data_IF_117806330812
#
_entry.id   IF_117806330812
#
_cell.length_a   1.000
_cell.length_b   1.000
_cell.length_c   1.000
_cell.angle_alpha   90.00
_cell.angle_beta   90.00
_cell.angle_gamma   90.00
#
_symmetry.space_group_name_H-M   'P 1'
#
loop_
_entity.id
_entity.type
_entity.pdbx_description
1 polymer ?
#
# COMPACT_ATOMS: atom_id res chain seq x y z
N UNK A 1 -48.12 10.72 -23.89
CA UNK A 1 -46.81 10.35 -22.17
C UNK A 1 -47.14 9.13 -21.85
N UNK A 2 -45.31 9.07 -21.15
CA UNK A 2 -45.19 8.06 -20.03
C UNK A 2 -45.24 8.59 -18.64
N UNK A 3 -45.59 8.28 -17.97
CA UNK A 3 -44.85 8.65 -16.60
C UNK A 3 -44.47 8.13 -15.49
N UNK A 4 -43.92 8.52 -14.19
CA UNK A 4 -43.27 7.84 -13.36
C UNK A 4 -43.42 8.76 -12.47
N UNK A 5 -44.34 8.10 -10.79
CA UNK A 5 -43.65 8.94 -9.91
C UNK A 5 -42.63 8.88 -9.14
N UNK A 6 -42.41 10.27 -8.79
CA UNK A 6 -41.25 11.02 -8.28
C UNK A 6 -40.96 9.57 -6.70
N UNK A 7 -40.02 8.80 -7.10
CA UNK A 7 -39.94 8.09 -5.65
C UNK A 7 -38.40 9.59 -4.84
N UNK A 8 -38.51 9.30 -3.33
CA UNK A 8 -37.81 10.13 -2.39
C UNK A 8 -36.23 9.43 -2.87
N UNK A 9 -35.09 10.42 -3.12
CA UNK A 9 -33.93 10.26 -4.22
C UNK A 9 -32.99 9.01 -3.30
N UNK A 10 -32.65 7.71 -3.88
CA UNK A 10 -31.69 6.91 -3.82
C UNK A 10 -30.64 7.31 -3.74
N UNK A 11 -29.52 6.83 -2.77
CA UNK A 11 -28.25 7.77 -2.93
C UNK A 11 -27.77 7.47 -4.20
N UNK A 12 -26.92 8.35 -4.73
CA UNK A 12 -26.16 8.46 -6.18
C UNK A 12 -25.44 7.56 -5.67
N UNK A 13 -25.21 6.17 -6.16
CA UNK A 13 -24.02 5.35 -5.81
C UNK A 13 -22.76 5.38 -7.33
N UNK A 14 -21.88 5.74 -6.80
CA UNK A 14 -20.68 6.08 -7.72
C UNK A 14 -19.77 4.64 -7.61
N UNK A 15 -19.78 4.22 -9.47
CA UNK A 15 -18.93 2.87 -9.62
C UNK A 15 -17.81 3.27 -10.40
N UNK A 16 -16.79 2.89 -9.47
CA UNK A 16 -15.23 3.16 -9.84
C UNK A 16 -14.95 1.79 -10.10
N UNK A 17 -13.46 1.67 -10.46
CA UNK A 17 -12.71 0.40 -10.60
C UNK A 17 -11.33 0.60 -9.30
N UNK A 18 -11.30 -0.21 -9.08
CA UNK A 18 -9.85 -0.07 -7.96
C UNK A 18 -9.18 -1.42 -8.23
N UNK A 19 -7.97 -1.81 -7.66
CA UNK A 19 -7.07 -2.28 -7.79
C UNK A 19 -6.46 -3.21 -6.13
N UNK A 20 -7.06 -4.56 -6.30
CA UNK A 20 -6.32 -5.29 -5.02
C UNK A 20 -5.05 -5.15 -4.78
N UNK A 21 -4.50 -4.89 -3.21
CA UNK A 21 -3.28 -4.61 -3.09
C UNK A 21 -3.38 -5.19 -1.35
N UNK A 22 -2.05 -6.12 -1.19
CA UNK A 22 -1.38 -6.01 -0.21
C UNK A 22 -1.38 -5.02 0.70
N UNK A 23 -2.08 -4.97 2.38
CA UNK A 23 -1.74 -3.61 2.98
C UNK A 23 -0.63 -3.14 3.26
N UNK A 24 0.67 -4.03 3.38
CA UNK A 24 2.31 -3.69 3.60
C UNK A 24 3.30 -4.55 2.22
N UNK A 25 3.35 -3.71 0.91
CA UNK A 25 4.22 -4.34 0.31
C UNK A 25 5.49 -3.70 0.50
N UNK A 26 6.99 -4.52 0.21
CA UNK A 26 7.99 -4.37 0.87
C UNK A 26 8.83 -4.67 0.31
N UNK A 27 9.30 -4.06 -0.81
CA UNK A 27 10.91 -3.82 -1.93
C UNK A 27 11.84 -5.03 -0.99
N UNK A 28 12.58 -6.00 -1.62
CA UNK A 28 13.61 -6.65 -1.01
C UNK A 28 14.61 -6.65 -1.41
N UNK A 29 15.92 -6.32 -1.01
CA UNK A 29 16.80 -5.62 -1.44
C UNK A 29 18.32 -6.40 -0.30
N UNK A 30 19.33 -6.36 -1.58
CA UNK A 30 20.49 -6.93 -0.27
C UNK A 30 20.71 -6.15 0.60
N UNK A 31 21.58 -5.91 1.72
CA UNK A 31 22.43 -4.79 2.22
C UNK A 31 23.87 -4.65 1.68
N UNK A 32 24.40 -6.20 0.96
CA UNK A 32 25.89 -5.62 1.04
C UNK A 32 25.72 -6.00 -1.10
N UNK A 33 26.61 -5.38 -1.81
CA UNK A 33 26.96 -5.79 -2.97
C UNK A 33 27.02 -7.00 -3.47
N UNK A 34 27.08 -7.35 -4.75
CA UNK A 34 27.54 -8.71 -5.30
C UNK A 34 26.85 -9.23 -6.56
N UNK A 35 27.59 -10.54 -6.84
CA UNK A 35 26.69 -10.96 -7.79
C UNK A 35 25.64 -12.46 -6.73
N UNK A 36 24.60 -12.31 -7.49
CA UNK A 36 23.29 -13.43 -7.09
C UNK A 36 24.19 -14.20 -7.46
N UNK A 37 23.90 -15.62 -6.81
CA UNK A 37 24.36 -17.17 -7.11
C UNK A 37 23.51 -17.68 -7.31
N UNK A 38 22.67 -18.02 -6.54
CA UNK A 38 21.31 -18.30 -6.60
C UNK A 38 20.15 -17.62 -6.35
N UNK A 39 19.02 -18.23 -6.91
CA UNK A 39 17.48 -17.45 -7.09
C UNK A 39 17.08 -18.74 -6.27
N UNK A 40 16.06 -18.80 -5.20
CA UNK A 40 15.35 -19.84 -4.74
C UNK A 40 13.64 -19.89 -4.97
N UNK A 41 13.49 -18.76 -5.01
CA UNK A 41 11.53 -18.39 -5.55
C UNK A 41 11.37 -17.92 -6.76
N UNK A 42 10.16 -17.73 -7.00
CA UNK A 42 9.45 -17.50 -8.27
C UNK A 42 8.25 -16.39 -8.03
N UNK A 43 8.15 -15.37 -8.87
CA UNK A 43 7.17 -14.50 -8.49
C UNK A 43 5.69 -15.16 -8.41
N UNK A 44 4.67 -14.93 -7.98
CA UNK A 44 3.52 -15.44 -7.00
C UNK A 44 3.85 -16.83 -6.66
N UNK A 45 4.78 -16.97 -5.76
CA UNK A 45 5.84 -17.79 -4.86
C UNK A 45 4.67 -17.54 -3.50
N UNK A 46 4.25 -18.23 -2.55
CA UNK A 46 4.14 -18.18 -1.12
C UNK A 46 5.29 -18.41 -0.46
N UNK A 47 5.55 -17.30 0.63
CA UNK A 47 7.20 -17.84 1.22
C UNK A 47 7.07 -17.21 2.90
N UNK A 48 7.86 -17.90 3.84
CA UNK A 48 8.03 -18.18 5.19
C UNK A 48 8.36 -17.15 5.34
N UNK A 49 8.17 -16.26 6.87
CA UNK A 49 9.07 -15.70 7.63
C UNK A 49 10.33 -16.36 7.83
N UNK A 50 11.60 -15.30 7.63
CA UNK A 50 13.21 -16.12 7.35
C UNK A 50 13.40 -17.27 6.43
N UNK A 51 12.27 -17.51 4.96
CA UNK A 51 13.20 -18.16 3.80
C UNK A 51 13.60 -17.35 3.80
N UNK A 52 15.22 -17.99 3.14
CA UNK A 52 16.35 -17.68 2.09
C UNK A 52 15.54 -17.53 0.43
N UNK A 53 15.42 -16.22 -0.03
CA UNK A 53 14.65 -16.21 -1.44
C UNK A 53 16.63 -15.96 -2.47
N UNK A 54 17.13 -15.30 -2.18
CA UNK A 54 18.43 -14.84 -2.82
C UNK A 54 19.65 -15.22 -1.94
N UNK A 55 20.67 -15.57 -2.54
CA UNK A 55 22.22 -15.48 -1.77
C UNK A 55 23.13 -15.10 -2.94
N UNK A 56 23.94 -14.58 -2.87
CA UNK A 56 24.96 -13.71 -3.65
C UNK A 56 26.39 -14.61 -3.62
N UNK A 57 27.14 -14.30 -4.74
CA UNK A 57 28.63 -15.43 -4.34
C UNK A 57 29.22 -14.79 -3.04
N UNK A 58 29.60 -15.41 -2.26
CA UNK A 58 30.32 -15.31 -1.06
C UNK A 58 31.19 -15.77 -0.76
N UNK A 59 32.27 -15.83 -1.87
CA UNK A 59 34.24 -16.20 -1.63
C UNK A 59 34.56 -15.11 -1.70
N UNK A 60 34.44 -14.12 -1.72
CA UNK A 60 35.06 -12.49 -1.31
C UNK A 60 35.01 -12.76 0.04
N UNK A 61 33.45 -12.33 0.62
CA UNK A 61 32.74 -12.31 1.61
C UNK A 61 34.05 -13.23 3.17
N UNK A 62 33.56 -14.22 2.73
CA UNK A 62 34.18 -15.24 3.45
C UNK A 62 35.48 -14.99 4.00
N UNK A 63 36.42 -14.89 2.69
CA UNK A 63 38.04 -14.33 2.57
C UNK A 63 38.30 -13.04 3.32
N UNK A 64 37.01 -12.42 3.26
CA UNK A 64 37.31 -11.04 4.42
C UNK A 64 37.42 -11.05 5.88
N UNK A 65 36.22 -12.43 6.21
CA UNK A 65 36.13 -12.97 7.78
C UNK A 65 37.24 -13.47 8.00
N UNK A 66 37.62 -14.78 7.16
CA UNK A 66 38.71 -15.60 7.43
C UNK A 66 40.22 -14.61 7.86
N UNK A 67 40.32 -13.55 7.01
CA UNK A 67 41.55 -12.51 7.20
C UNK A 67 41.30 -12.07 8.51
N UNK A 68 39.80 -11.07 8.77
CA UNK A 68 39.87 -10.69 9.93
C UNK A 68 39.80 -11.23 11.59
N UNK A 69 39.38 -12.60 11.11
CA UNK A 69 39.56 -14.09 12.29
C UNK A 69 41.10 -14.02 12.76
N UNK A 70 41.99 -13.94 11.67
CA UNK A 70 43.76 -14.08 11.76
C UNK A 70 44.20 -12.80 12.75
N UNK A 71 43.75 -11.80 12.25
CA UNK A 71 43.86 -10.43 12.70
C UNK A 71 43.48 -10.20 14.12
N UNK A 72 42.04 -10.88 14.64
CA UNK A 72 42.05 -11.71 15.94
C UNK A 72 42.53 -11.91 16.76
N UNK A 73 43.06 -13.31 15.85
CA UNK A 73 44.26 -14.00 16.82
C UNK A 73 45.44 -13.73 16.96
N UNK A 74 45.44 -12.88 16.27
CA UNK A 74 46.78 -12.40 16.32
C UNK A 74 46.98 -10.93 17.80
N UNK A 75 45.99 -10.48 17.45
CA UNK A 75 45.56 -9.10 18.92
C UNK A 75 45.19 -10.19 19.84
N UNK A 76 45.02 -11.34 20.17
CA UNK A 76 44.79 -11.86 21.51
C UNK A 76 45.63 -12.55 21.74
N UNK A 77 46.94 -12.93 21.11
CA UNK A 77 47.97 -13.26 21.48
C UNK A 77 49.03 -12.04 21.75
N UNK A 78 48.93 -11.14 21.17
CA UNK A 78 49.86 -9.82 21.42
C UNK A 78 49.19 -9.66 22.94
N UNK A 79 47.90 -9.58 22.97
CA UNK A 79 47.43 -8.90 24.41
C UNK A 79 47.67 -10.08 25.77
N UNK A 80 47.64 -11.67 25.04
CA UNK A 80 48.11 -12.63 26.40
C UNK A 80 49.68 -12.49 26.58
N UNK A 81 50.37 -11.76 25.60
CA UNK A 81 52.11 -11.15 25.91
C UNK A 81 51.99 -10.64 27.16
N UNK A 82 51.50 -9.71 26.94
CA UNK A 82 51.44 -8.12 27.90
C UNK A 82 50.76 -8.38 28.96
N UNK A 83 49.41 -8.98 28.95
CA UNK A 83 48.88 -9.81 30.60
C UNK A 83 49.75 -10.52 31.32
N UNK A 84 50.72 -11.41 30.54
CA UNK A 84 51.78 -12.09 31.11
C UNK A 84 53.03 -11.55 31.72
N UNK A 85 53.51 -10.11 30.82
CA UNK A 85 54.38 -9.53 31.18
C UNK A 85 54.59 -8.52 32.09
N UNK A 86 53.23 -7.73 32.51
CA UNK A 86 52.45 -7.48 33.61
C UNK A 86 52.70 -7.98 35.07
N UNK A 87 51.91 -9.50 34.77
CA UNK A 87 52.03 -10.20 36.14
C UNK A 87 53.34 -10.07 36.12
N UNK A 88 53.92 -10.74 35.60
CA UNK A 88 55.85 -11.06 35.37
C UNK A 88 56.29 -9.34 36.66
N UNK A 89 55.79 -8.41 35.99
CA UNK A 89 56.46 -7.44 36.39
C UNK A 89 55.70 -6.81 37.82
N UNK A 90 54.74 -7.61 38.03
CA UNK A 90 54.29 -6.98 39.50
C UNK A 90 54.23 -8.02 40.67
N UNK A 91 55.00 -9.10 40.23
CA UNK A 91 55.81 -10.38 40.99
C UNK A 91 57.10 -9.30 41.68
N UNK A 92 58.29 -8.99 41.16
CA UNK A 92 59.15 -8.60 40.60
C UNK A 92 58.89 -7.35 41.23
N UNK A 93 58.05 -6.26 41.17
CA UNK A 93 57.82 -4.99 41.97
C UNK A 93 57.41 -5.74 43.48
N UNK A 94 56.80 -6.21 43.92
CA UNK A 94 56.38 -6.88 45.06
C UNK A 94 57.87 -7.18 46.12
N UNK A 95 58.44 -7.56 45.20
CA UNK A 95 60.27 -7.79 45.79
C UNK A 95 61.60 -6.63 45.61
N UNK A 96 60.51 -5.84 45.00
CA UNK A 96 61.61 -4.44 45.10
C UNK A 96 62.60 -4.33 44.08
N UNK A 97 62.45 -5.52 43.18
CA UNK A 97 63.02 -5.42 42.09
C UNK A 97 62.65 -4.64 40.36
N UNK A 98 61.94 -3.78 41.10
CA UNK A 98 61.36 -3.04 39.36
C UNK A 98 60.75 -1.50 40.31
N UNK A 99 60.25 -0.67 39.55
CA UNK A 99 60.51 0.52 39.86
C UNK A 99 59.40 0.52 39.47
N UNK A 100 58.20 1.56 39.92
CA UNK A 100 56.60 1.66 40.02
C UNK A 100 56.99 2.54 38.31
N UNK A 101 57.42 3.07 37.75
CA UNK A 101 57.53 3.62 36.39
C UNK A 101 57.36 2.45 35.45
N UNK A 102 58.41 1.55 35.44
CA UNK A 102 58.19 0.35 34.74
C UNK A 102 56.85 -0.65 34.72
N UNK A 103 56.34 -0.77 35.72
CA UNK A 103 55.31 -1.11 36.18
C UNK A 103 53.99 -0.73 35.31
N UNK A 104 54.28 1.01 35.65
CA UNK A 104 52.73 1.96 34.93
C UNK A 104 53.16 1.66 33.41
N UNK A 105 54.45 1.51 32.70
CA UNK A 105 54.39 1.18 31.06
C UNK A 105 53.90 -0.59 30.80
N UNK A 106 53.60 -1.55 31.64
CA UNK A 106 53.49 -2.60 31.51
C UNK A 106 51.54 -2.44 31.47
N UNK A 107 51.05 -1.95 32.49
CA UNK A 107 49.78 -1.77 32.65
C UNK A 107 49.54 -0.72 31.30
N UNK A 108 50.29 0.59 30.70
CA UNK A 108 49.94 0.78 29.51
C UNK A 108 50.00 0.21 28.19
N UNK A 109 50.92 -1.13 28.36
CA UNK A 109 50.82 -1.61 27.03
C UNK A 109 49.80 -2.98 27.16
N UNK A 110 49.72 -3.57 27.96
CA UNK A 110 48.01 -4.36 28.33
C UNK A 110 47.08 -4.00 27.87
N UNK A 111 46.71 -1.91 28.64
CA UNK A 111 45.64 -1.26 27.89
C UNK A 111 45.49 -1.26 26.47
N UNK A 112 47.00 -0.97 26.05
CA UNK A 112 46.92 -0.69 24.02
C UNK A 112 46.73 -1.75 23.75
N UNK A 113 46.90 -2.94 24.03
CA UNK A 113 46.96 -4.44 23.57
C UNK A 113 45.73 -5.14 23.80
N UNK A 114 44.77 -4.49 24.87
CA UNK A 114 43.04 -4.58 25.00
C UNK A 114 42.61 -4.34 24.19
N UNK A 115 42.72 -2.75 23.82
CA UNK A 115 41.91 -1.68 22.75
C UNK A 115 42.80 -2.40 21.79
N UNK A 116 43.53 -2.59 21.18
CA UNK A 116 43.65 -3.50 19.89
C UNK A 116 42.36 -4.85 19.56
N UNK A 117 42.86 -5.28 20.46
CA UNK A 117 41.68 -6.62 20.64
C UNK A 117 40.50 -6.09 20.20
N UNK A 118 40.03 -5.11 21.22
CA UNK A 118 38.63 -5.15 20.93
C UNK A 118 38.67 -4.16 19.42
N UNK A 119 39.36 -3.70 18.83
CA UNK A 119 39.07 -3.08 17.73
C UNK A 119 39.16 -3.83 16.55
N UNK A 120 40.11 -5.17 16.79
CA UNK A 120 39.53 -6.22 15.47
C UNK A 120 38.78 -7.03 16.29
N UNK A 121 37.97 -7.35 17.24
CA UNK A 121 36.83 -8.09 17.32
C UNK A 121 36.10 -7.35 16.69
N UNK A 122 35.86 -6.37 16.85
CA UNK A 122 34.48 -5.34 16.07
C UNK A 122 34.76 -5.34 14.31
N UNK A 123 36.09 -5.52 13.87
CA UNK A 123 36.00 -5.60 12.54
C UNK A 123 35.41 -6.99 11.78
N UNK A 124 35.80 -8.09 13.07
CA UNK A 124 35.50 -9.68 12.41
C UNK A 124 34.18 -9.56 13.05
N UNK A 125 33.19 -8.79 13.87
CA UNK A 125 31.91 -9.14 13.71
C UNK A 125 31.07 -8.45 12.65
N UNK A 126 31.94 -7.00 12.08
CA UNK A 126 31.40 -6.33 10.59
C UNK A 126 31.57 -7.12 9.67
N UNK A 127 32.29 -8.06 9.48
CA UNK A 127 33.03 -8.87 8.30
C UNK A 127 31.59 -9.88 8.34
N UNK A 128 31.28 -10.92 9.65
CA UNK A 128 30.68 -11.38 9.81
C UNK A 128 29.23 -11.15 9.28
N UNK A 129 28.54 -9.92 10.14
CA UNK A 129 27.39 -9.56 9.79
C UNK A 129 27.06 -8.97 7.85
N UNK A 130 28.60 -8.41 6.96
CA UNK A 130 28.63 -8.68 5.56
C UNK A 130 28.32 -9.75 5.42
N UNK A 131 29.01 -10.93 5.59
CA UNK A 131 28.56 -12.19 4.73
C UNK A 131 27.18 -12.91 5.37
N UNK A 132 26.69 -12.65 6.41
CA UNK A 132 25.30 -12.80 6.52
C UNK A 132 24.53 -12.00 5.87
N UNK A 133 24.12 -10.59 5.46
CA UNK A 133 23.61 -9.92 4.26
C UNK A 133 23.37 -10.58 2.89
N UNK A 134 24.69 -11.54 2.39
CA UNK A 134 24.56 -12.05 1.67
C UNK A 134 23.52 -13.10 1.51
N UNK A 135 22.85 -13.31 2.04
CA UNK A 135 21.46 -14.21 2.31
C UNK A 135 20.28 -13.20 2.25
N UNK A 136 19.79 -12.71 1.39
CA UNK A 136 18.17 -12.22 1.26
C UNK A 136 17.19 -13.64 1.95
N UNK A 137 16.77 -12.87 3.05
CA UNK A 137 15.45 -13.43 3.98
C UNK A 137 13.98 -12.69 3.48
N UNK A 138 12.89 -13.73 3.21
CA UNK A 138 11.60 -13.23 3.60
C UNK A 138 12.20 -12.22 5.13
N UNK A 139 11.39 -11.29 5.33
CA UNK A 139 11.12 -10.31 6.76
C UNK A 139 9.80 -10.85 7.39
N UNK A 140 8.81 -10.81 6.74
CA UNK A 140 7.74 -11.35 7.12
C UNK A 140 6.65 -12.76 5.83
N UNK A 141 6.37 -13.87 6.35
CA UNK A 141 5.21 -14.15 5.64
C UNK A 141 4.04 -13.88 4.34
N UNK A 142 4.68 -13.98 3.33
CA UNK A 142 3.55 -13.46 1.91
C UNK A 142 3.95 -13.96 0.47
N UNK A 143 3.44 -12.77 -0.09
CA UNK A 143 3.18 -13.60 -1.79
C UNK A 143 4.88 -12.41 -2.38
N UNK A 144 5.22 -13.24 -3.27
CA UNK A 144 6.13 -12.54 -4.04
C UNK A 144 5.36 -12.67 -5.08
N UNK A 145 5.11 -10.87 -5.06
CA UNK A 145 4.42 -10.04 -6.34
C UNK A 145 5.65 -10.31 -7.64
N UNK A 146 6.72 -9.52 -7.69
CA UNK A 146 7.75 -9.55 -8.61
C UNK A 146 8.79 -10.10 -8.14
N UNK A 147 9.75 -10.98 -9.07
CA UNK A 147 11.23 -11.27 -8.85
C UNK A 147 11.64 -10.68 -9.78
N UNK A 148 12.56 -9.74 -9.83
CA UNK A 148 13.67 -9.38 -11.05
C UNK A 148 15.12 -9.50 -10.88
N UNK A 149 15.23 -9.74 -9.78
CA UNK A 149 16.78 -10.90 -9.64
C UNK A 149 17.42 -11.93 -10.07
N UNK A 150 18.25 -12.08 -11.15
CA UNK A 150 18.66 -12.87 -11.70
C UNK A 150 20.03 -13.56 -11.29
N UNK A 151 20.08 -14.86 -10.65
CA UNK A 151 21.40 -15.63 -11.26
C UNK A 151 22.65 -15.08 -12.27
N UNK A 152 23.39 -14.57 -11.74
CA UNK A 152 24.72 -14.06 -12.59
C UNK A 152 24.78 -12.79 -12.69
N UNK A 153 23.53 -11.85 -12.06
CA UNK A 153 23.39 -10.77 -12.34
C UNK A 153 24.25 -10.34 -11.26
N UNK A 154 24.80 -8.80 -11.25
CA UNK A 154 25.65 -8.20 -10.07
C UNK A 154 24.90 -6.91 -9.83
N UNK A 155 23.92 -6.82 -8.31
CA UNK A 155 23.63 -5.98 -7.56
C UNK A 155 24.41 -5.51 -6.54
N UNK A 156 23.85 -3.82 -6.22
CA UNK A 156 24.27 -3.01 -5.82
C UNK A 156 23.20 -3.02 -4.07
N UNK A 157 24.17 -2.66 -3.59
CA UNK A 157 23.24 -2.07 -1.63
C UNK A 157 22.06 -1.60 -2.20
N UNK A 158 20.97 -2.42 -1.95
CA UNK A 158 19.55 -1.07 -2.23
C UNK A 158 19.09 -1.40 -3.04
N UNK A 159 19.58 -2.36 -3.91
CA UNK A 159 19.08 -2.74 -5.17
C UNK A 159 18.29 -3.51 -5.21
N UNK A 160 16.76 -3.30 -5.63
CA UNK A 160 15.48 -4.18 -5.50
C UNK A 160 15.47 -5.42 -6.20
N UNK A 161 15.89 -6.49 -5.70
CA UNK A 161 15.42 -7.59 -6.63
C UNK A 161 14.30 -8.65 -6.32
N UNK A 162 13.09 -8.07 -5.36
CA UNK A 162 11.78 -8.32 -5.14
C UNK A 162 10.93 -7.63 -5.06
N UNK A 163 9.33 -8.24 -5.03
CA UNK A 163 8.49 -6.97 -4.51
C UNK A 163 7.70 -7.94 -3.34
N UNK A 164 7.57 -8.35 -2.20
CA UNK A 164 7.13 -9.01 -0.82
C UNK A 164 5.49 -8.55 -1.12
N UNK A 165 4.31 -8.70 -1.16
CA UNK A 165 3.23 -8.81 -0.72
C UNK A 165 3.43 -9.37 0.88
N UNK A 166 2.98 -8.59 1.80
CA UNK A 166 2.88 -9.42 3.00
C UNK A 166 1.75 -10.15 3.35
N UNK A 167 1.60 -11.58 3.86
CA UNK A 167 0.45 -11.70 4.52
C UNK A 167 -0.74 -10.89 5.44
N UNK A 168 -1.47 -11.23 5.06
CA UNK A 168 -2.85 -10.58 5.76
C UNK A 168 -3.84 -9.71 4.62
N UNK A 169 -4.34 -8.42 5.57
CA UNK A 169 -5.47 -8.00 5.19
C UNK A 169 -5.14 -7.63 3.51
N UNK A 170 -6.55 -7.15 2.80
CA UNK A 170 -6.52 -7.28 1.38
C UNK A 170 -6.78 -5.89 1.59
N UNK A 171 -6.35 -4.73 0.47
CA UNK A 171 -6.82 -3.53 0.18
C UNK A 171 -7.60 -3.30 -1.16
N UNK A 172 -8.38 -2.54 -1.47
CA UNK A 172 -8.75 -2.02 -2.81
C UNK A 172 -8.26 -0.70 -2.78
N UNK A 173 -7.41 0.01 -3.47
CA UNK A 173 -6.91 1.34 -4.26
C UNK A 173 -7.75 1.60 -5.06
N UNK A 174 -8.30 2.86 -4.89
CA UNK A 174 -9.47 3.18 -5.92
C UNK A 174 -8.99 4.59 -6.23
N UNK A 175 -8.69 4.84 -7.30
CA UNK A 175 -8.49 6.48 -7.43
C UNK A 175 -9.88 7.22 -8.29
N UNK A 176 -10.16 8.41 -6.96
CA UNK A 176 -11.03 9.53 -7.21
C UNK A 176 -10.83 10.55 -7.76
N UNK A 177 -12.03 11.17 -8.45
CA UNK A 177 -11.95 12.55 -9.26
C UNK A 177 -11.48 13.27 -7.93
N UNK A 178 -10.24 14.53 -8.16
CA UNK A 178 -9.60 15.04 -7.28
C UNK A 178 -10.16 16.07 -6.57
N UNK A 179 -11.39 16.28 -7.00
CA UNK A 179 -12.51 17.15 -6.36
C UNK A 179 -13.69 16.25 -5.25
N UNK A 180 -13.55 15.58 -5.87
CA UNK A 180 -14.00 14.21 -5.16
C UNK A 180 -13.83 13.88 -3.43
N UNK A 181 -14.57 13.41 -2.66
CA UNK A 181 -13.99 13.40 -0.81
C UNK A 181 -14.46 11.51 -1.34
N UNK A 182 -13.52 10.70 -0.71
CA UNK A 182 -13.88 9.07 -0.74
C UNK A 182 -14.71 9.04 0.55
N UNK A 183 -15.79 8.44 -0.26
CA UNK A 183 -16.65 7.95 1.30
C UNK A 183 -16.35 6.72 1.92
N UNK A 184 -16.82 6.95 3.31
CA UNK A 184 -16.06 6.37 4.07
C UNK A 184 -16.22 4.69 3.93
N UNK A 185 -17.46 4.17 3.62
CA UNK A 185 -17.85 3.06 3.41
C UNK A 185 -18.27 2.90 1.87
N UNK A 186 -18.28 1.66 1.17
CA UNK A 186 -18.41 1.37 -0.24
C UNK A 186 -18.65 0.09 -0.25
N UNK A 187 -18.86 -1.17 -1.33
CA UNK A 187 -19.07 -2.18 -1.34
C UNK A 187 -17.56 -2.77 -2.91
N UNK A 188 -17.25 -3.46 -2.51
CA UNK A 188 -16.39 -4.49 -3.52
C UNK A 188 -17.48 -5.61 -4.62
N UNK A 189 -17.36 -5.74 -5.50
CA UNK A 189 -18.45 -6.59 -6.19
C UNK A 189 -17.31 -7.13 -6.87
N UNK A 190 -17.52 -8.79 -6.90
CA UNK A 190 -16.51 -10.37 -7.09
C UNK A 190 -17.48 -10.75 -8.60
N UNK A 191 -16.34 -11.09 -9.77
CA UNK A 191 -17.10 -11.61 -10.72
C UNK A 191 -18.13 -12.57 -10.57
N UNK A 192 -18.12 -13.18 -9.38
CA UNK A 192 -19.04 -14.47 -8.96
C UNK A 192 -20.76 -13.96 -8.40
N UNK A 193 -20.38 -12.14 -8.35
CA UNK A 193 -21.63 -11.42 -8.10
C UNK A 193 -21.18 -11.54 -6.55
N UNK A 194 -21.00 -11.87 -5.75
CA UNK A 194 -20.08 -11.66 -3.87
C UNK A 194 -20.01 -10.25 -3.67
N UNK A 195 -20.48 -9.75 -2.89
CA UNK A 195 -20.19 -8.16 -2.43
C UNK A 195 -19.55 -8.56 -1.12
N UNK A 196 -18.06 -7.55 -1.25
CA UNK A 196 -17.40 -7.84 0.42
C UNK A 196 -17.63 -6.52 0.50
N UNK A 197 -17.57 -5.67 1.74
CA UNK A 197 -18.03 -4.22 2.54
C UNK A 197 -16.28 -4.05 2.32
N UNK A 198 -16.24 -2.46 1.96
CA UNK A 198 -15.38 -1.76 1.75
C UNK A 198 -15.18 -0.98 3.26
N UNK A 199 -14.28 -0.76 3.74
CA UNK A 199 -13.98 0.63 4.70
C UNK A 199 -12.75 0.99 4.46
N UNK A 200 -12.85 2.79 4.45
CA UNK A 200 -12.13 3.58 4.22
C UNK A 200 -10.68 3.72 5.15
N UNK A 201 -9.72 3.00 4.80
CA UNK A 201 -8.65 3.45 5.57
C UNK A 201 -7.69 4.88 5.58
N UNK A 202 -7.21 5.15 4.34
CA UNK A 202 -6.31 6.48 4.22
C UNK A 202 -6.92 6.79 2.77
N UNK A 203 -6.71 8.06 2.56
CA UNK A 203 -6.35 9.19 1.78
C UNK A 203 -5.30 9.71 1.35
N UNK A 204 -4.89 9.43 0.26
CA UNK A 204 -3.10 10.17 -0.04
C UNK A 204 -3.92 11.68 0.06
N UNK A 205 -2.36 12.42 0.66
CA UNK A 205 -2.42 13.26 1.39
C UNK A 205 -2.58 14.72 -0.17
N UNK A 206 -2.40 14.27 -1.20
CA UNK A 206 -2.08 14.50 -2.07
C UNK A 206 -2.47 14.12 -3.88
N UNK A 207 -3.29 15.34 -4.67
CA UNK A 207 -3.61 14.90 -5.86
C UNK A 207 -2.34 14.26 -7.35
N UNK A 208 -2.59 12.96 -7.56
CA UNK A 208 -1.97 12.46 -8.45
C UNK A 208 -1.79 13.76 -9.62
N UNK A 209 -0.45 13.37 -10.53
CA UNK A 209 -0.16 14.78 -11.23
C UNK A 209 -0.70 13.80 -12.64
N UNK A 210 -0.39 12.90 -12.94
CA UNK A 210 -0.54 12.10 -14.64
C UNK A 210 -2.55 12.28 -14.54
N UNK A 211 -2.97 11.84 -13.52
CA UNK A 211 -4.35 11.46 -14.00
C UNK A 211 -5.68 12.46 -12.85
N UNK A 212 -5.24 13.28 -12.42
CA UNK A 212 -5.88 14.23 -11.53
C UNK A 212 -6.78 13.63 -11.10
N UNK A 213 -6.53 12.73 -9.95
CA UNK A 213 -7.00 11.86 -8.78
C UNK A 213 -6.59 11.52 -7.69
N UNK A 214 -7.41 11.51 -6.70
CA UNK A 214 -6.95 11.51 -5.35
C UNK A 214 -7.17 9.60 -4.87
N UNK A 215 -5.93 9.28 -4.97
CA UNK A 215 -5.95 7.81 -4.50
C UNK A 215 -6.67 7.74 -3.14
N UNK A 216 -7.41 6.56 -2.71
CA UNK A 216 -7.66 6.13 -1.37
C UNK A 216 -7.84 4.26 -1.60
N UNK A 217 -6.99 4.43 -0.23
CA UNK A 217 -7.44 2.85 0.08
C UNK A 217 -8.35 2.27 1.18
N UNK A 218 -9.05 1.34 0.71
CA UNK A 218 -10.15 0.51 1.31
C UNK A 218 -9.68 -0.79 2.21
N UNK A 219 -9.91 -1.18 3.12
CA UNK A 219 -9.66 -2.14 3.63
C UNK A 219 -10.97 -3.24 2.89
N UNK A 220 -10.68 -4.37 2.32
CA UNK A 220 -11.89 -5.10 2.01
C UNK A 220 -11.68 -6.02 3.21
N UNK A 221 -13.36 -6.46 3.83
CA UNK A 221 -13.87 -7.16 5.03
C UNK A 221 -13.97 -8.42 4.61
N UNK A 222 -13.62 -9.39 5.34
CA UNK A 222 -14.19 -10.83 5.10
C UNK A 222 -12.74 -11.71 4.67
N UNK A 223 -13.00 -12.32 3.62
CA UNK A 223 -12.52 -13.30 2.68
C UNK A 223 -10.83 -12.43 2.11
N UNK A 224 -9.94 -12.53 2.20
CA UNK A 224 -8.56 -12.08 2.49
C UNK A 224 -7.83 -13.24 1.42
N UNK A 225 -7.60 -14.29 1.04
CA UNK A 225 -7.27 -15.13 0.49
C UNK A 225 -7.71 -15.49 -1.15
N UNK A 226 -8.68 -15.30 -0.72
CA UNK A 226 -9.10 -15.21 -2.29
C UNK A 226 -9.20 -14.48 -3.80
N UNK A 227 -8.97 -12.79 -2.81
CA UNK A 227 -8.85 -11.33 -4.04
C UNK A 227 -7.37 -12.07 -4.69
N UNK A 228 -6.78 -11.98 -5.61
CA UNK A 228 -5.54 -12.02 -6.42
C UNK A 228 -5.24 -10.32 -6.36
N UNK A 229 -3.97 -10.80 -6.26
CA UNK A 229 -2.96 -8.97 -6.20
C UNK A 229 -2.89 -8.45 -6.95
N UNK A 230 -3.09 -7.37 -7.57
CA UNK A 230 -3.15 -6.87 -9.00
C UNK A 230 -4.19 -6.82 -9.73
N UNK A 231 -5.54 -7.64 -8.88
CA UNK A 231 -6.50 -7.75 -9.81
C UNK A 231 -7.62 -6.80 -9.46
N UNK A 232 -8.50 -6.37 -10.48
CA UNK A 232 -9.26 -4.99 -10.65
C UNK A 232 -10.91 -5.29 -10.40
N UNK A 233 -11.38 -5.09 -9.56
CA UNK A 233 -12.35 -4.91 -9.28
C UNK A 233 -13.19 -4.00 -9.45
N UNK A 234 -14.80 -3.83 -9.45
CA UNK A 234 -15.71 -2.94 -9.34
C UNK A 234 -15.76 -2.58 -7.78
N UNK A 235 -15.88 -1.50 -7.51
CA UNK A 235 -16.36 -1.51 -6.36
C UNK A 235 -17.73 0.08 -6.31
N UNK A 236 -18.85 -0.22 -5.70
CA UNK A 236 -19.42 0.32 -5.61
C UNK A 236 -19.59 1.27 -4.16
N UNK A 237 -19.67 3.25 -4.32
CA UNK A 237 -19.64 3.72 -3.28
C UNK A 237 -21.05 4.50 -2.81
N UNK A 238 -21.22 4.45 -1.87
CA UNK A 238 -23.00 5.01 -1.58
C UNK A 238 -22.32 6.49 -1.39
N UNK A 239 -23.19 7.48 -1.97
CA UNK A 239 -22.80 9.05 -2.06
C UNK A 239 -23.24 9.22 -0.43
N UNK A 240 -22.58 10.42 0.27
CA UNK A 240 -23.85 11.20 0.66
C UNK A 240 -25.52 11.52 0.23
N UNK A 241 -26.35 11.08 1.29
CA UNK A 241 -27.69 11.15 0.64
C UNK A 241 -27.68 12.06 -0.04
N UNK A 242 -27.86 13.04 -0.74
CA UNK A 242 -28.08 14.30 -1.28
C UNK A 242 -29.45 14.46 -0.23
N UNK A 243 -29.08 15.33 0.68
CA UNK A 243 -29.93 16.12 2.01
C UNK A 243 -31.38 15.67 1.51
N UNK A 244 -32.01 15.55 2.19
CA UNK A 244 -33.67 14.84 2.16
C UNK A 244 -34.63 15.56 1.18
N UNK A 245 -34.05 16.30 0.19
CA UNK A 245 -34.42 16.70 -0.71
C UNK A 245 -34.57 16.28 -2.55
N UNK A 246 -33.55 15.34 -2.56
CA UNK A 246 -33.19 14.78 -3.65
C UNK A 246 -34.38 13.59 -3.83
N UNK A 247 -34.48 13.72 -5.47
CA UNK A 247 -35.50 12.83 -6.37
C UNK A 247 -34.17 12.02 -7.25
N UNK A 248 -34.49 10.67 -7.47
CA UNK A 248 -34.22 9.90 -8.83
C UNK A 248 -35.35 9.60 -9.41
N UNK A 249 -34.79 9.67 -10.78
CA UNK A 249 -35.76 9.97 -11.96
C UNK A 249 -35.11 9.28 -12.88
N UNK A 250 -35.71 8.72 -13.81
CA UNK A 250 -34.87 8.07 -15.20
C UNK A 250 -34.28 9.36 -16.12
N UNK A 251 -33.54 9.24 -16.43
CA UNK A 251 -32.76 10.10 -17.51
C UNK A 251 -33.20 10.78 -18.32
N UNK A 252 -34.15 9.85 -19.38
CA UNK A 252 -35.09 10.63 -19.78
C UNK A 252 -36.28 11.57 -19.29
N UNK A 253 -36.60 11.63 -17.96
CA UNK A 253 -37.19 12.94 -17.51
C UNK A 253 -37.08 14.08 -18.06
N UNK A 254 -35.12 14.41 -17.69
CA UNK A 254 -34.58 15.59 -17.79
C UNK A 254 -34.95 15.84 -19.21
N UNK A 255 -34.94 17.03 -19.56
CA UNK A 255 -35.59 18.06 -20.20
C UNK A 255 -33.91 19.37 -19.81
N UNK A 256 -33.32 19.38 -20.80
CA UNK A 256 -32.07 20.48 -20.85
C UNK A 256 -32.55 21.96 -21.86
N UNK A 257 -33.63 21.65 -22.62
CA UNK A 257 -33.90 22.42 -23.91
C UNK A 257 -34.60 23.77 -23.00
N UNK A 258 -33.62 25.43 -23.39
CA UNK A 258 -34.36 26.29 -23.19
C UNK A 258 -33.16 26.91 -21.40
N UNK A 259 -33.99 27.15 -20.69
CA UNK A 259 -33.57 28.14 -19.37
C UNK A 259 -32.92 27.14 -18.42
N UNK A 260 -32.46 26.01 -19.09
CA UNK A 260 -31.92 24.93 -17.90
C UNK A 260 -32.46 24.15 -17.88
N UNK A 261 -31.48 23.08 -16.72
CA UNK A 261 -32.58 21.80 -16.67
C UNK A 261 -33.76 21.74 -15.71
N UNK A 262 -34.71 21.08 -16.47
CA UNK A 262 -35.57 20.73 -15.42
C UNK A 262 -36.68 19.79 -16.17
N UNK A 263 -37.65 18.92 -15.49
CA UNK A 263 -38.70 17.99 -15.26
C UNK A 263 -40.04 18.58 -15.79
N UNK A 264 -41.24 17.60 -16.23
CA UNK A 264 -42.10 18.17 -16.54
C UNK A 264 -43.15 17.23 -15.49
N UNK A 265 -43.73 17.69 -14.79
CA UNK A 265 -44.68 17.60 -13.46
C UNK A 265 -46.22 17.00 -14.08
N UNK A 266 -47.23 16.42 -14.46
CA UNK A 266 -48.29 16.50 -14.50
C UNK A 266 -49.44 16.67 -13.37
N UNK A 267 -49.89 17.33 -13.78
CA UNK A 267 -50.93 17.87 -12.29
C UNK A 267 -52.18 17.76 -13.43
N UNK A 268 -53.95 17.03 -13.00
CA UNK A 268 -54.72 17.85 -13.62
C UNK A 268 -54.59 17.63 -15.26
N UNK A 269 -53.71 16.65 -15.34
CA UNK A 269 -54.44 16.46 -17.18
C UNK A 269 -53.05 17.28 -17.75
N UNK A 270 -52.20 18.55 -17.27
CA UNK A 270 -51.95 19.11 -17.92
C UNK A 270 -50.35 19.21 -17.43
N UNK A 271 -49.36 19.45 -18.13
CA UNK A 271 -47.73 19.49 -18.07
C UNK A 271 -47.39 20.50 -17.23
N UNK A 272 -46.39 20.60 -16.52
CA UNK A 272 -45.81 22.06 -15.83
C UNK A 272 -44.32 21.88 -15.61
N UNK A 273 -43.54 22.53 -16.24
CA UNK A 273 -42.00 22.40 -15.94
C UNK A 273 -41.81 22.86 -14.51
N UNK A 274 -40.77 22.04 -13.82
CA UNK A 274 -40.62 22.06 -12.84
C UNK A 274 -38.88 21.95 -12.97
N UNK A 275 -38.36 23.29 -12.53
CA UNK A 275 -36.84 23.72 -12.75
C UNK A 275 -36.13 22.71 -11.74
N UNK A 276 -34.79 22.25 -12.35
CA UNK A 276 -33.91 20.91 -11.16
C UNK A 276 -32.73 21.38 -11.35
N UNK A 277 -31.94 21.07 -10.15
CA UNK A 277 -30.44 21.23 -10.11
C UNK A 277 -30.19 19.61 -10.02
N UNK A 278 -29.37 19.21 -11.13
CA UNK A 278 -29.03 17.69 -11.55
C UNK A 278 -27.80 17.42 -10.11
N UNK A 279 -27.98 16.58 -9.52
CA UNK A 279 -26.78 16.48 -8.45
C UNK A 279 -25.97 15.32 -8.61
N UNK A 280 -26.38 14.08 -9.84
CA UNK A 280 -25.82 13.23 -10.24
C UNK A 280 -26.26 12.30 -11.56
N UNK A 281 -25.60 12.02 -11.87
CA UNK A 281 -26.07 10.74 -13.29
C UNK A 281 -25.34 9.66 -13.13
N UNK A 282 -26.07 8.37 -12.99
CA UNK A 282 -25.83 6.92 -12.86
C UNK A 282 -26.56 6.21 -13.92
N UNK A 283 -25.76 5.96 -14.86
CA UNK A 283 -26.00 5.20 -15.97
C UNK A 283 -27.32 5.73 -16.43
N UNK A 284 -28.47 5.03 -16.40
CA UNK A 284 -30.08 5.13 -16.96
C UNK A 284 -30.78 6.25 -15.33
N UNK A 285 -30.22 6.83 -14.73
CA UNK A 285 -30.99 7.41 -13.58
C UNK A 285 -30.47 8.61 -13.67
N UNK A 286 -30.89 9.96 -13.15
CA UNK A 286 -30.78 11.19 -12.72
C UNK A 286 -31.14 11.50 -11.09
N UNK A 287 -30.38 12.00 -10.68
CA UNK A 287 -30.48 12.72 -9.60
C UNK A 287 -30.43 13.83 -9.56
N UNK A 288 -31.71 14.54 -9.09
CA UNK A 288 -32.18 15.59 -9.20
C UNK A 288 -32.70 16.76 -7.60
N UNK A 289 -32.58 17.85 -7.54
CA UNK A 289 -32.58 18.48 -6.75
C UNK A 289 -33.69 19.71 -7.01
N UNK A 290 -35.44 19.90 -6.76
CA UNK A 290 -36.42 20.67 -7.20
C UNK A 290 -37.46 20.70 -6.34
N UNK A 291 -38.37 21.71 -7.13
CA UNK A 291 -40.11 21.91 -5.91
C UNK A 291 -40.46 20.76 -6.25
N UNK A 292 -40.28 19.22 -6.35
CA UNK A 292 -40.92 18.21 -6.01
C UNK A 292 -41.34 17.42 -4.77
N UNK A 293 -42.20 17.01 -4.62
CA UNK A 293 -43.01 15.91 -3.59
C UNK A 293 -42.85 14.73 -4.10
N UNK A 294 -42.37 13.57 -2.84
CA UNK A 294 -42.55 12.18 -3.26
C UNK A 294 -43.96 11.91 -3.49
N UNK A 295 -44.31 11.04 -4.35
CA UNK A 295 -45.55 10.60 -5.10
C UNK A 295 -46.09 12.00 -6.04
N UNK A 296 -45.30 12.65 -6.43
CA UNK A 296 -45.23 13.91 -7.64
C UNK A 296 -45.44 12.99 -9.04
N UNK A 297 -46.44 12.90 -10.27
CA UNK A 297 -46.28 12.04 -11.03
C UNK A 297 -45.64 13.37 -12.13
N UNK A 298 -44.36 12.58 -12.90
CA UNK A 298 -43.44 13.18 -13.90
C UNK A 298 -43.21 12.86 -15.32
N UNK A 299 -43.19 13.53 -16.56
CA UNK A 299 -43.31 12.57 -17.36
C UNK A 299 -41.71 12.02 -17.71
N UNK A 300 -42.04 10.50 -17.45
CA UNK A 300 -40.71 9.66 -18.36
C UNK A 300 -40.19 9.87 -19.72
N UNK A 301 -40.66 10.06 -20.46
CA UNK A 301 -40.53 9.30 -21.83
C UNK A 301 -41.38 10.43 -22.84
N UNK A 302 -40.74 11.09 -24.00
CA UNK A 302 -41.36 12.11 -24.47
C UNK A 302 -41.35 13.95 -24.33
N UNK A 303 -40.65 14.37 -23.53
CA UNK A 303 -39.80 15.71 -22.73
C UNK A 303 -39.70 16.70 -23.56
N UNK A 304 -39.10 16.02 -24.97
CA UNK A 304 -38.81 17.07 -25.70
C UNK A 304 -39.78 17.59 -26.82
N UNK A 305 -41.12 17.28 -26.40
CA UNK A 305 -42.07 17.94 -27.16
C UNK A 305 -43.47 18.47 -26.38
N UNK A 306 -43.05 18.44 -25.22
CA UNK A 306 -43.87 19.27 -24.18
C UNK A 306 -43.42 20.93 -23.91
N UNK A 307 -44.72 21.38 -23.88
CA UNK A 307 -44.78 22.97 -23.74
C UNK A 307 -45.92 23.11 -22.54
N UNK A 308 -45.61 24.45 -21.50
CA UNK A 308 -46.08 24.52 -20.74
C UNK A 308 -48.01 24.87 -20.79
N UNK A 309 -48.51 23.94 -19.73
CA UNK A 309 -50.50 23.90 -19.75
C UNK A 309 -50.40 23.02 -21.02
N UNK A 310 -49.29 22.62 -21.38
CA UNK A 310 -50.17 21.35 -22.51
C UNK A 310 -51.10 20.19 -22.15
N UNK A 311 -52.09 19.63 -22.52
CA UNK A 311 -52.78 18.81 -22.12
C UNK A 311 -52.02 17.39 -22.37
N UNK A 312 -52.34 16.57 -22.04
CA UNK A 312 -51.65 14.95 -22.21
C UNK A 312 -52.26 13.98 -21.94
N UNK A 313 -52.12 12.72 -22.82
CA UNK A 313 -53.26 11.57 -22.41
C UNK A 313 -51.20 10.55 -21.64
N UNK A 314 -52.04 10.14 -20.28
CA UNK A 314 -51.06 8.92 -20.25
C UNK A 314 -51.01 7.90 -21.07
N UNK A 315 -50.19 7.07 -21.60
CA UNK A 315 -50.22 5.99 -21.98
C UNK A 315 -50.39 4.63 -20.49
N UNK A 316 -50.89 3.64 -20.78
CA UNK A 316 -51.06 2.67 -19.66
C UNK A 316 -49.96 1.85 -20.20
N UNK A 317 -48.75 1.72 -18.76
CA UNK A 317 -47.31 1.00 -18.71
C UNK A 317 -47.77 -0.15 -19.59
#
# INVERSE_FOLDING_TARGET
VRTIAVLAGGRADVGLSGTVRARVESPLSFQVGGRIAHRLVDAGERVAATQTLFELDTRDLEQGVRATEADLAAADAALASAVADLTRARQLQQRNYTSVQALERFELSRREMQTRREAAAARLAQARNALGYARLQAPTAGVLIDVVGEPGQVVDAGQQVALLAQAGERELEVNFPADATPPAHGDALLGDGTVLPLVLRETAGAVERQGRTLRARYTVQGAHDELVLGSVLRARFHGKAAGDDGFALPLAALNERGDGPRVWRLRDGAVNPVPVTVLATDGEVVHVRGALTEGDTVVALGTHLLIEGMKVRELPQ
#
